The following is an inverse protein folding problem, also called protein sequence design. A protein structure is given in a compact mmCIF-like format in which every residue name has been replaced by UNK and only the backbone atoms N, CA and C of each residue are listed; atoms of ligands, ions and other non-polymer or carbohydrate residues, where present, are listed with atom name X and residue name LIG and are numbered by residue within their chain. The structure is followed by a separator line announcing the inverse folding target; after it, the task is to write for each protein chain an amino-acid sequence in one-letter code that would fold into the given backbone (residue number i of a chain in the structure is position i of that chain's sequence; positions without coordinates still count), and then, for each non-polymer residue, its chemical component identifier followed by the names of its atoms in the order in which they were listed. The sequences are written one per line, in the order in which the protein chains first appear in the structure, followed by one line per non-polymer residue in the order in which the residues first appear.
data_IF_413002347376
#
_entry.id   IF_413002347376
#
_cell.length_a   1.000
_cell.length_b   1.000
_cell.length_c   1.000
_cell.angle_alpha   90.00
_cell.angle_beta   90.00
_cell.angle_gamma   90.00
#
_symmetry.space_group_name_H-M   'P 1'
#
loop_
_entity.id
_entity.type
_entity.pdbx_description
1 polymer ?
#
# COMPACT_ATOMS: atom_id res chain seq x y z
N UNK A 1 14.55 -10.57 -49.63
CA UNK A 1 14.98 -9.80 -48.48
C UNK A 1 14.09 -8.53 -48.24
N UNK A 2 13.49 -7.82 -49.18
CA UNK A 2 12.46 -6.78 -49.34
C UNK A 2 11.09 -6.97 -48.41
N UNK A 3 10.34 -8.11 -48.96
CA UNK A 3 9.33 -8.34 -47.98
C UNK A 3 9.47 -9.01 -46.98
N UNK A 4 10.69 -9.32 -45.94
CA UNK A 4 10.65 -9.59 -44.53
C UNK A 4 10.91 -8.63 -44.09
N UNK A 5 12.03 -7.44 -44.37
CA UNK A 5 12.03 -6.54 -43.77
C UNK A 5 10.82 -5.55 -43.52
N UNK A 6 9.88 -5.62 -44.69
CA UNK A 6 8.66 -4.93 -44.65
C UNK A 6 7.94 -5.79 -43.72
N UNK A 7 7.60 -7.02 -43.39
CA UNK A 7 6.92 -7.89 -42.37
C UNK A 7 7.36 -7.82 -41.26
N UNK A 8 8.78 -7.48 -40.84
CA UNK A 8 9.25 -7.46 -39.43
C UNK A 8 8.34 -5.95 -38.99
N UNK A 9 9.24 -4.78 -39.87
CA UNK A 9 9.01 -3.44 -39.41
C UNK A 9 6.85 -2.94 -38.89
N UNK A 10 6.45 -4.02 -39.68
CA UNK A 10 4.85 -4.05 -39.25
C UNK A 10 4.68 -4.58 -38.26
N UNK A 11 5.33 -5.42 -37.59
CA UNK A 11 5.67 -6.44 -36.25
C UNK A 11 5.87 -5.18 -35.06
N UNK A 12 6.72 -4.75 -35.84
CA UNK A 12 7.36 -3.51 -34.44
C UNK A 12 6.62 -2.33 -34.44
N UNK A 13 5.62 -1.75 -35.68
CA UNK A 13 4.24 -1.07 -35.53
C UNK A 13 3.92 -1.22 -34.34
N UNK A 14 2.74 -2.56 -34.88
CA UNK A 14 1.99 -3.24 -34.04
C UNK A 14 3.09 -3.19 -32.45
N UNK A 15 3.83 -3.61 -32.09
CA UNK A 15 4.56 -3.68 -30.65
C UNK A 15 4.03 -2.05 -29.97
N UNK A 16 4.39 -1.17 -30.61
CA UNK A 16 4.41 0.16 -30.75
C UNK A 16 3.40 0.68 -30.19
N UNK A 17 2.62 0.56 -30.87
CA UNK A 17 0.92 0.68 -31.03
C UNK A 17 0.53 0.19 -29.60
N UNK A 18 0.48 -0.89 -29.10
CA UNK A 18 -0.09 -1.47 -28.47
C UNK A 18 0.73 -0.97 -27.23
N UNK A 19 1.90 -0.97 -27.18
CA UNK A 19 2.66 -0.27 -26.02
C UNK A 19 2.37 0.88 -25.53
N UNK A 20 2.56 1.80 -26.49
CA UNK A 20 1.90 3.46 -26.63
C UNK A 20 0.27 3.36 -25.86
N UNK A 21 -0.45 2.57 -26.05
CA UNK A 21 -2.11 2.43 -25.88
C UNK A 21 -1.98 2.01 -24.18
N UNK A 22 -0.93 0.88 -24.28
CA UNK A 22 -0.53 0.60 -23.00
C UNK A 22 -0.36 1.16 -21.44
N UNK A 23 1.05 2.07 -22.33
CA UNK A 23 1.36 3.33 -21.48
C UNK A 23 0.49 4.37 -21.04
N UNK A 24 -0.79 4.70 -22.10
CA UNK A 24 -1.39 6.11 -22.13
C UNK A 24 -2.26 5.56 -21.13
N UNK A 25 -2.57 4.28 -21.24
CA UNK A 25 -3.70 3.86 -20.11
C UNK A 25 -3.47 3.58 -18.84
N UNK A 26 -2.17 3.90 -18.24
CA UNK A 26 -1.46 4.29 -16.89
C UNK A 26 -2.00 5.59 -16.54
N UNK A 27 -3.08 5.61 -16.87
CA UNK A 27 -4.09 6.58 -15.81
C UNK A 27 -3.63 5.99 -14.41
N UNK A 28 -2.57 6.73 -13.76
CA UNK A 28 -1.97 6.34 -12.20
C UNK A 28 -3.15 7.32 -12.25
N UNK A 29 -4.29 6.15 -11.61
CA UNK A 29 -5.09 7.36 -10.51
C UNK A 29 -4.38 7.41 -9.15
N UNK A 30 -4.26 8.99 -8.88
CA UNK A 30 -3.65 9.53 -7.94
C UNK A 30 -4.44 8.83 -6.78
N UNK A 31 -4.84 7.94 -5.94
CA UNK A 31 -5.69 7.73 -4.50
C UNK A 31 -5.17 8.91 -3.92
N UNK A 32 -6.63 9.84 -4.03
CA UNK A 32 -6.57 11.05 -3.32
C UNK A 32 -6.14 10.25 -1.54
N UNK A 33 -5.50 11.18 -1.01
CA UNK A 33 -4.98 10.75 0.63
C UNK A 33 -6.58 10.70 1.00
N UNK A 34 -7.63 11.09 1.13
CA UNK A 34 -9.10 10.39 1.31
C UNK A 34 -9.48 9.02 1.10
N UNK A 35 -8.79 8.79 0.05
CA UNK A 35 -9.68 7.36 -0.66
C UNK A 35 -8.44 6.38 -0.13
N UNK A 36 -7.09 7.16 0.14
CA UNK A 36 -6.15 6.17 0.88
C UNK A 36 -6.20 6.32 3.00
N UNK A 37 -7.01 7.05 3.23
CA UNK A 37 -7.86 7.15 4.42
C UNK A 37 -8.73 6.05 4.82
N UNK A 38 -9.93 6.39 3.54
CA UNK A 38 -10.91 5.70 3.64
C UNK A 38 -10.75 3.78 3.44
N UNK A 39 -9.65 3.20 2.80
CA UNK A 39 -9.07 1.88 2.60
C UNK A 39 -8.57 1.64 3.72
N UNK A 40 -7.84 2.49 4.70
CA UNK A 40 -7.41 2.59 5.79
C UNK A 40 -8.07 2.42 6.60
N UNK A 41 -9.39 3.31 6.71
CA UNK A 41 -10.38 3.03 7.50
C UNK A 41 -10.84 1.64 7.53
N UNK A 42 -11.54 1.66 5.90
CA UNK A 42 -11.96 0.02 6.06
C UNK A 42 -10.89 -1.12 7.05
N UNK A 43 -9.85 -1.08 6.49
CA UNK A 43 -8.87 -2.08 7.33
C UNK A 43 -9.09 -1.81 9.13
N UNK A 44 -9.67 -0.91 9.69
CA UNK A 44 -8.89 -1.02 10.67
C UNK A 44 -9.57 -1.77 12.03
N UNK A 45 -10.59 -2.88 11.39
CA UNK A 45 -11.07 -3.65 12.11
C UNK A 45 -10.60 -5.10 11.70
N UNK A 46 -9.04 -5.37 11.28
CA UNK A 46 -8.47 -6.20 11.43
C UNK A 46 -7.41 -6.50 12.11
N UNK A 47 -7.21 -5.42 12.90
CA UNK A 47 -6.18 -5.12 13.86
C UNK A 47 -5.97 -5.59 15.38
N UNK A 48 -4.34 -5.37 15.73
CA UNK A 48 -3.95 -5.75 16.86
C UNK A 48 -4.27 -4.55 17.91
N UNK A 49 -5.69 -3.96 18.11
CA UNK A 49 -6.09 -2.88 18.68
C UNK A 49 -6.60 -3.58 20.02
N UNK A 50 -7.32 -4.70 20.04
CA UNK A 50 -7.55 -5.81 21.31
C UNK A 50 -6.23 -6.11 21.82
N UNK A 51 -5.30 -6.31 20.78
CA UNK A 51 -4.03 -6.57 21.82
C UNK A 51 -3.18 -5.75 22.88
N UNK A 52 -3.58 -4.20 21.72
CA UNK A 52 -2.99 -3.21 22.37
C UNK A 52 -3.72 -2.53 23.72
N UNK A 53 -5.16 -2.98 23.50
CA UNK A 53 -5.90 -2.86 24.81
C UNK A 53 -5.50 -3.69 25.91
N UNK A 54 -5.50 -4.69 25.50
CA UNK A 54 -5.15 -6.06 26.46
C UNK A 54 -3.90 -5.65 27.43
N UNK A 55 -2.85 -4.99 26.54
CA UNK A 55 -1.43 -4.12 27.21
C UNK A 55 -1.92 -2.75 28.21
N UNK A 56 -3.00 -2.58 27.86
CA UNK A 56 -2.90 -1.16 28.75
C UNK A 56 -3.37 0.04 28.04
N UNK A 57 -2.99 0.27 26.64
CA UNK A 57 -2.61 1.06 25.83
C UNK A 57 -4.38 1.95 25.57
N UNK A 58 -4.21 3.03 26.20
CA UNK A 58 -5.46 3.86 25.63
C UNK A 58 -5.09 4.32 24.22
N UNK A 59 -6.70 4.13 23.70
CA UNK A 59 -6.98 4.47 22.43
C UNK A 59 -7.24 5.92 22.10
N UNK A 60 -5.81 6.20 20.92
CA UNK A 60 -5.39 7.34 20.72
C UNK A 60 -4.95 7.02 19.26
N UNK A 61 -5.85 7.82 18.47
CA UNK A 61 -5.03 7.93 16.48
C UNK A 61 -4.12 8.77 16.19
N UNK A 62 -3.50 9.75 17.39
CA UNK A 62 -2.60 10.48 16.79
C UNK A 62 -1.22 9.98 17.60
N UNK A 63 -1.43 8.94 18.73
CA UNK A 63 -0.23 8.59 19.17
C UNK A 63 0.61 7.08 19.41
N UNK A 64 1.53 7.35 19.09
CA UNK A 64 2.23 5.46 19.73
C UNK A 64 2.15 4.99 20.80
N UNK A 65 1.60 3.57 21.15
CA UNK A 65 1.72 3.49 22.72
C UNK A 65 2.87 2.33 22.63
N UNK A 66 3.83 1.92 23.29
CA UNK A 66 4.79 1.73 23.51
C UNK A 66 4.98 0.38 25.09
N UNK A 67 5.24 -0.26 24.48
CA UNK A 67 4.74 -1.32 26.00
C UNK A 67 6.34 -2.08 26.42
N UNK A 68 6.15 -1.95 27.28
CA UNK A 68 7.85 -2.72 27.72
C UNK A 68 7.24 -3.50 29.43
N UNK A 69 8.02 -4.29 29.25
CA UNK A 69 8.17 -5.75 30.50
C UNK A 69 8.75 -4.59 31.35
N UNK A 70 8.25 -5.05 32.54
CA UNK A 70 8.46 -4.50 34.16
C UNK A 70 9.58 -5.43 34.06
N UNK A 71 10.08 -6.52 33.69
CA UNK A 71 11.27 -7.12 33.79
C UNK A 71 12.35 -6.98 32.49
N UNK A 72 13.32 -6.23 33.11
CA UNK A 72 14.61 -5.57 32.33
C UNK A 72 14.41 -4.27 31.29
N UNK A 73 13.15 -3.86 31.24
CA UNK A 73 12.56 -2.44 30.50
C UNK A 73 12.73 -2.90 28.60
N UNK A 74 12.76 -4.31 28.54
CA UNK A 74 12.73 -4.86 27.31
C UNK A 74 11.64 -4.40 26.19
N UNK A 75 10.99 -3.97 24.95
CA UNK A 75 9.88 -3.74 24.45
C UNK A 75 9.41 -4.35 24.41
N UNK A 76 7.95 -5.00 24.39
CA UNK A 76 7.28 -6.12 23.87
C UNK A 76 5.81 -5.78 23.29
N UNK A 77 5.88 -4.47 22.90
CA UNK A 77 4.39 -4.42 21.80
C UNK A 77 4.55 -2.77 21.36
N UNK A 78 4.89 -2.17 20.25
CA UNK A 78 4.27 -1.25 19.64
C UNK A 78 3.08 -1.00 19.00
N UNK A 79 2.25 -0.53 19.20
CA UNK A 79 0.65 0.27 18.96
C UNK A 79 0.81 1.46 18.23
N UNK A 80 0.79 1.59 17.21
CA UNK A 80 1.29 3.08 16.40
C UNK A 80 -0.23 3.32 16.17
N UNK A 81 -0.44 4.24 16.42
CA UNK A 81 -1.93 5.89 16.30
C UNK A 81 -2.92 4.64 16.53
N UNK A 82 -2.95 3.82 17.12
CA UNK A 82 -3.85 2.31 17.47
C UNK A 82 -5.06 2.39 16.19
N UNK A 83 -4.14 2.88 14.89
CA UNK A 83 -4.55 2.02 13.75
C UNK A 83 -4.14 0.48 13.64
N UNK A 84 -5.16 0.23 12.81
CA UNK A 84 -5.05 -1.09 12.57
C UNK A 84 -3.89 -1.53 11.37
#
# INVERSE_FOLDING_TARGET
MKKRILGAALLVAIAVAAGWNYNQSRNEVPLSDLALANAEALAQGETDWGNCTYYGCIVDFSSTCNVYSSIWGNLIKVCPNMRG
#
